data_IF_140978389781
#
_entry.id   IF_140978389781
#
_cell.length_a   1.000
_cell.length_b   1.000
_cell.length_c   1.000
_cell.angle_alpha   90.00
_cell.angle_beta   90.00
_cell.angle_gamma   90.00
#
_symmetry.space_group_name_H-M   'P 1'
#
loop_
_entity.id
_entity.type
_entity.pdbx_description
1 polymer ?
#
# COMPACT_ATOMS: atom_id res chain seq x y z
N UNK A 1 -56.13 -37.13 -56.73
CA UNK A 1 -57.03 -37.94 -54.66
C UNK A 1 -56.84 -36.78 -54.09
N UNK A 2 -57.60 -36.12 -53.50
CA UNK A 2 -57.76 -35.09 -52.39
C UNK A 2 -57.50 -35.25 -51.16
N UNK A 3 -56.83 -34.91 -49.99
CA UNK A 3 -57.50 -35.08 -48.55
C UNK A 3 -57.16 -34.10 -48.04
N UNK A 4 -58.53 -33.73 -48.07
CA UNK A 4 -58.41 -32.15 -46.17
C UNK A 4 -58.21 -32.77 -44.92
N UNK A 5 -57.34 -32.58 -44.69
CA UNK A 5 -57.16 -32.80 -43.24
C UNK A 5 -57.80 -31.34 -42.35
N UNK A 6 -58.88 -30.95 -41.32
CA UNK A 6 -59.32 -30.31 -40.73
C UNK A 6 -59.05 -30.38 -39.62
N UNK A 7 -58.29 -28.84 -38.95
CA UNK A 7 -57.48 -28.31 -38.04
C UNK A 7 -58.79 -28.61 -36.65
N UNK A 8 -58.57 -29.16 -35.77
CA UNK A 8 -59.08 -29.19 -34.50
C UNK A 8 -58.82 -28.11 -33.23
N UNK A 9 -59.37 -26.68 -33.43
CA UNK A 9 -58.72 -25.36 -32.11
C UNK A 9 -59.43 -25.96 -31.10
N UNK A 10 -58.97 -26.24 -30.04
CA UNK A 10 -59.18 -26.35 -28.42
C UNK A 10 -58.83 -25.10 -27.83
N UNK A 11 -60.06 -24.39 -27.65
CA UNK A 11 -60.26 -23.10 -26.44
C UNK A 11 -59.94 -23.97 -25.47
N UNK A 12 -59.52 -23.00 -24.12
CA UNK A 12 -58.70 -23.36 -23.18
C UNK A 12 -59.29 -22.42 -22.94
N UNK A 13 -60.52 -21.66 -21.90
CA UNK A 13 -60.80 -20.53 -21.16
C UNK A 13 -60.26 -21.20 -19.92
N UNK A 14 -59.29 -20.04 -19.55
CA UNK A 14 -59.10 -19.91 -17.75
C UNK A 14 -59.68 -18.99 -17.21
N UNK A 15 -59.96 -19.06 -16.40
CA UNK A 15 -60.63 -18.51 -15.04
C UNK A 15 -60.32 -18.35 -14.33
N UNK A 16 -60.13 -16.85 -14.39
CA UNK A 16 -59.59 -15.51 -13.36
C UNK A 16 -60.44 -15.01 -12.29
N UNK A 17 -60.08 -16.37 -11.13
CA UNK A 17 -61.20 -15.69 -10.07
C UNK A 17 -60.03 -14.97 -9.12
N UNK A 18 -60.46 -13.99 -8.41
CA UNK A 18 -59.56 -13.72 -7.06
C UNK A 18 -58.58 -12.40 -6.66
N UNK A 19 -58.59 -11.64 -6.95
CA UNK A 19 -58.16 -10.60 -6.55
C UNK A 19 -58.07 -10.75 -5.10
N UNK A 20 -57.38 -11.22 -4.12
CA UNK A 20 -56.92 -10.93 -2.99
C UNK A 20 -56.06 -9.97 -3.15
N UNK A 21 -56.66 -8.80 -2.26
CA UNK A 21 -55.80 -7.48 -1.79
C UNK A 21 -54.60 -7.97 -0.50
N UNK A 22 -53.37 -8.27 -1.30
CA UNK A 22 -52.77 -8.39 -0.17
C UNK A 22 -52.04 -6.83 0.76
N UNK A 23 -52.68 -6.97 1.66
CA UNK A 23 -52.31 -5.44 2.68
C UNK A 23 -50.82 -5.41 2.47
N UNK A 24 -49.88 -4.33 2.26
CA UNK A 24 -48.37 -4.46 2.69
C UNK A 24 -48.04 -5.04 3.66
N UNK A 25 -47.82 -6.28 4.40
CA UNK A 25 -47.01 -6.35 5.31
C UNK A 25 -46.45 -5.35 5.59
N UNK A 26 -46.54 -4.50 7.16
CA UNK A 26 -45.45 -3.70 7.28
C UNK A 26 -44.14 -4.88 7.47
N UNK A 27 -43.14 -4.28 6.89
CA UNK A 27 -41.70 -5.07 7.40
C UNK A 27 -41.55 -4.31 8.77
N UNK A 28 -41.67 -5.29 9.79
CA UNK A 28 -40.90 -5.04 11.18
C UNK A 28 -40.01 -4.63 10.91
N UNK A 29 -39.36 -3.41 11.03
CA UNK A 29 -37.83 -3.45 11.08
C UNK A 29 -37.75 -3.92 12.59
N UNK A 30 -37.31 -5.25 12.43
CA UNK A 30 -36.47 -5.59 13.72
C UNK A 30 -35.16 -4.69 13.34
N UNK A 31 -35.32 -3.56 14.64
CA UNK A 31 -33.73 -3.00 14.76
C UNK A 31 -33.63 -3.60 15.37
N UNK A 32 -32.57 -5.00 15.34
CA UNK A 32 -31.40 -5.23 16.27
C UNK A 32 -30.83 -5.02 16.92
N UNK A 33 -30.65 -4.92 18.63
CA UNK A 33 -29.63 -3.80 19.04
C UNK A 33 -28.31 -3.63 18.29
N UNK A 34 -28.44 -2.61 18.16
CA UNK A 34 -26.47 -2.00 18.19
C UNK A 34 -25.71 -2.49 19.07
N UNK A 35 -25.76 -2.82 19.77
CA UNK A 35 -25.37 -4.16 21.11
C UNK A 35 -24.45 -5.31 20.74
N UNK A 36 -24.54 -5.96 19.17
CA UNK A 36 -24.50 -7.18 19.30
C UNK A 36 -23.71 -7.77 17.96
N UNK A 37 -23.75 -6.05 16.89
CA UNK A 37 -22.63 -6.57 16.21
C UNK A 37 -21.15 -5.48 16.44
N UNK A 38 -20.37 -6.22 16.04
CA UNK A 38 -18.70 -5.74 15.56
C UNK A 38 -18.97 -5.29 14.41
N UNK A 39 -19.29 -3.79 14.28
CA UNK A 39 -18.77 -3.41 13.15
C UNK A 39 -18.40 -1.96 12.90
N UNK A 40 -18.33 -0.95 11.64
CA UNK A 40 -17.98 0.17 11.46
C UNK A 40 -19.59 0.45 11.24
N UNK A 41 -19.73 1.44 11.16
CA UNK A 41 -20.64 2.31 10.13
C UNK A 41 -20.06 3.06 9.29
N UNK A 42 -18.85 3.00 9.18
CA UNK A 42 -17.72 3.85 7.95
C UNK A 42 -18.51 3.24 6.66
N UNK A 43 -18.89 4.36 5.97
CA UNK A 43 -19.36 3.58 4.69
C UNK A 43 -18.58 3.15 3.99
N UNK A 44 -16.91 3.43 3.49
CA UNK A 44 -16.01 2.93 3.19
C UNK A 44 -16.05 1.16 3.35
N UNK A 45 -16.61 0.95 4.97
CA UNK A 45 -16.13 -0.67 4.89
C UNK A 45 -16.84 -1.59 4.29
N UNK A 46 -18.41 -0.54 3.26
CA UNK A 46 -18.81 -1.83 2.26
C UNK A 46 -17.99 -1.80 1.21
N UNK A 47 -16.94 -1.57 0.97
CA UNK A 47 -16.12 -1.73 -0.46
C UNK A 47 -15.77 -3.05 -0.53
N UNK A 48 -15.03 -3.87 -1.64
CA UNK A 48 -14.37 -5.19 -1.79
C UNK A 48 -13.59 -4.17 -2.50
N UNK A 49 -12.44 -4.72 -1.58
CA UNK A 49 -11.02 -4.18 -1.81
C UNK A 49 -10.21 -5.38 -2.20
N UNK A 50 -9.39 -5.10 -3.82
CA UNK A 50 -8.50 -5.83 -4.56
C UNK A 50 -7.49 -5.32 -4.12
N UNK A 51 -5.99 -6.01 -3.45
CA UNK A 51 -5.32 -5.63 -3.05
C UNK A 51 -4.01 -6.39 -4.32
N UNK A 52 -3.07 -4.96 -4.49
CA UNK A 52 -2.13 -5.77 -5.82
C UNK A 52 -0.87 -4.70 -5.35
N UNK A 53 0.06 -6.11 -4.85
CA UNK A 53 1.43 -5.37 -4.89
C UNK A 53 1.79 -5.34 -6.61
N UNK A 54 2.04 -3.82 -6.92
CA UNK A 54 2.34 -3.16 -8.08
C UNK A 54 2.89 -3.55 -8.82
N UNK A 55 4.15 -3.78 -8.61
CA UNK A 55 5.26 -4.52 -9.27
C UNK A 55 5.01 -6.22 -9.86
N UNK A 56 4.13 -6.94 -9.40
CA UNK A 56 3.61 -8.55 -9.08
C UNK A 56 2.71 -8.25 -9.70
N UNK A 57 2.19 -7.50 -10.21
CA UNK A 57 0.68 -7.87 -10.79
C UNK A 57 0.87 -7.82 -12.51
N UNK A 58 0.85 -7.00 -13.44
CA UNK A 58 1.41 -6.93 -14.75
C UNK A 58 2.22 -5.85 -15.33
N UNK A 59 2.85 -6.14 -15.93
CA UNK A 59 3.98 -5.16 -16.50
C UNK A 59 3.51 -4.77 -17.73
N UNK A 60 2.40 -3.58 -17.71
CA UNK A 60 1.63 -2.87 -18.60
C UNK A 60 2.91 -2.01 -19.45
N UNK A 61 4.18 -1.45 -19.22
CA UNK A 61 5.16 -0.62 -20.09
C UNK A 61 6.27 -0.77 -19.92
N UNK A 62 6.91 -2.02 -20.64
CA UNK A 62 8.28 -2.18 -20.62
C UNK A 62 9.40 -1.01 -20.56
N UNK A 63 8.91 0.10 -21.20
CA UNK A 63 9.80 1.06 -21.13
C UNK A 63 10.06 1.73 -19.50
N UNK A 64 9.39 1.45 -18.30
CA UNK A 64 9.43 2.42 -17.50
C UNK A 64 10.48 1.13 -16.53
N UNK A 65 10.50 -0.40 -17.21
CA UNK A 65 11.20 -1.43 -16.04
C UNK A 65 12.33 -0.80 -15.83
N UNK A 66 13.29 0.27 -16.29
CA UNK A 66 14.66 0.44 -15.71
C UNK A 66 15.52 -0.41 -15.25
N UNK A 67 15.74 -1.41 -15.92
CA UNK A 67 16.71 -2.69 -15.73
C UNK A 67 17.72 -2.88 -14.77
N UNK A 68 18.51 -1.78 -15.16
CA UNK A 68 20.05 -1.86 -14.56
C UNK A 68 19.87 -0.15 -13.83
N UNK A 69 19.84 0.27 -13.15
CA UNK A 69 19.95 1.50 -12.56
C UNK A 69 21.39 2.03 -11.89
N UNK A 70 22.18 1.45 -12.39
CA UNK A 70 23.78 2.07 -12.13
C UNK A 70 24.26 1.67 -10.61
N UNK A 71 23.78 0.61 -10.46
CA UNK A 71 24.66 -0.26 -9.54
C UNK A 71 25.82 -1.23 -9.78
N UNK A 72 26.40 -1.74 -8.48
CA UNK A 72 27.24 -2.97 -8.66
C UNK A 72 26.19 -4.15 -8.47
N UNK A 73 24.72 -3.95 -8.31
CA UNK A 73 24.08 -4.85 -8.30
C UNK A 73 22.77 -4.76 -9.16
N UNK A 74 22.29 -5.50 -9.76
CA UNK A 74 21.11 -5.78 -10.35
C UNK A 74 19.74 -5.61 -9.58
N UNK A 75 18.49 -4.71 -10.19
CA UNK A 75 17.29 -4.25 -9.37
C UNK A 75 16.80 -5.37 -10.03
N UNK A 76 16.33 -5.60 -11.23
CA UNK A 76 15.61 -6.13 -11.88
C UNK A 76 16.14 -7.87 -12.07
N UNK A 77 14.75 -8.66 -12.04
CA UNK A 77 15.32 -10.51 -12.37
C UNK A 77 15.75 -11.10 -11.31
N UNK A 78 15.89 -10.53 -10.00
CA UNK A 78 17.32 -11.09 -8.95
C UNK A 78 16.60 -12.37 -8.39
N UNK A 79 17.35 -13.71 -8.87
CA UNK A 79 16.88 -15.18 -8.48
C UNK A 79 17.30 -14.91 -7.32
N UNK A 80 16.43 -15.50 -6.20
CA UNK A 80 17.20 -16.50 -5.50
C UNK A 80 17.81 -18.00 -5.59
N UNK A 81 19.43 -17.98 -5.56
CA UNK A 81 19.76 -19.06 -5.71
C UNK A 81 19.88 -20.22 -5.16
N UNK A 82 19.02 -20.25 -4.01
CA UNK A 82 19.25 -21.74 -3.40
C UNK A 82 18.12 -22.42 -2.69
N UNK A 83 16.99 -22.44 -3.78
CA UNK A 83 15.86 -23.34 -3.45
C UNK A 83 15.68 -24.29 -4.61
N UNK A 84 16.44 -25.22 -4.14
CA UNK A 84 15.71 -26.28 -4.99
C UNK A 84 14.98 -26.76 -6.46
N UNK A 85 15.20 -25.58 -7.07
CA UNK A 85 15.00 -25.24 -8.97
C UNK A 85 13.77 -24.31 -8.48
N UNK A 86 13.24 -23.89 -7.40
CA UNK A 86 11.96 -22.96 -6.95
C UNK A 86 12.87 -21.23 -6.89
N UNK A 87 12.67 -20.68 -7.92
CA UNK A 87 13.45 -19.10 -8.18
C UNK A 87 12.34 -18.15 -7.54
N UNK A 88 12.50 -18.00 -6.74
CA UNK A 88 11.96 -17.35 -6.01
C UNK A 88 12.42 -15.79 -6.91
N UNK A 89 11.80 -14.50 -6.81
CA UNK A 89 12.35 -13.43 -7.52
C UNK A 89 12.26 -12.24 -6.27
N UNK A 90 13.61 -11.62 -5.85
CA UNK A 90 13.44 -10.56 -5.03
C UNK A 90 13.91 -9.09 -5.71
N UNK A 91 14.17 -8.99 -7.13
CA UNK A 91 13.98 -7.78 -7.92
C UNK A 91 12.78 -7.33 -8.39
N UNK A 92 12.69 -6.12 -8.96
CA UNK A 92 11.48 -5.65 -9.60
C UNK A 92 11.20 -6.84 -10.87
N UNK A 93 9.70 -7.01 -10.86
CA UNK A 93 9.20 -8.20 -12.14
C UNK A 93 8.59 -6.78 -13.10
N UNK A 94 8.26 -5.56 -12.90
CA UNK A 94 7.68 -4.48 -13.97
C UNK A 94 6.35 -4.03 -13.83
N UNK A 95 5.81 -4.68 -13.12
CA UNK A 95 4.68 -4.37 -12.94
C UNK A 95 4.18 -2.80 -12.27
N UNK A 96 3.21 -2.26 -12.96
CA UNK A 96 3.07 -0.38 -13.26
C UNK A 96 1.68 -0.37 -13.41
N UNK A 97 1.57 1.31 -13.26
CA UNK A 97 0.39 1.82 -13.04
C UNK A 97 -0.25 0.86 -14.91
N UNK A 98 -0.16 1.39 -15.86
CA UNK A 98 -0.38 0.97 -16.70
C UNK A 98 -1.16 -0.32 -16.83
N UNK A 99 -0.53 -1.70 -16.16
CA UNK A 99 -0.72 -3.01 -15.76
C UNK A 99 -2.11 -2.98 -15.20
N UNK A 100 -2.00 -2.15 -14.18
CA UNK A 100 -3.34 -1.75 -13.14
C UNK A 100 -4.35 -1.75 -14.06
N UNK A 101 -4.09 -0.06 -14.57
CA UNK A 101 -5.49 0.51 -15.56
C UNK A 101 -6.33 -0.79 -16.57
N UNK A 102 -5.03 -1.47 -16.97
CA UNK A 102 -5.18 -1.95 -18.15
C UNK A 102 -6.68 -3.51 -17.91
N UNK A 103 -6.23 -3.61 -16.32
CA UNK A 103 -6.59 -4.51 -15.74
C UNK A 103 -7.77 -4.58 -15.07
N UNK A 104 -8.62 -3.28 -14.85
CA UNK A 104 -9.54 -3.00 -13.67
C UNK A 104 -10.73 -3.56 -14.06
N UNK A 105 -11.38 -3.78 -15.42
CA UNK A 105 -12.44 -4.48 -15.77
C UNK A 105 -12.10 -5.89 -15.17
N UNK A 106 -11.39 -6.55 -15.32
CA UNK A 106 -11.34 -7.77 -14.50
C UNK A 106 -11.23 -7.59 -13.38
N UNK A 107 -10.83 -6.51 -12.78
CA UNK A 107 -10.72 -6.65 -10.98
C UNK A 107 -12.14 -6.57 -10.60
N UNK A 108 -12.83 -5.86 -11.51
CA UNK A 108 -14.39 -5.23 -11.16
C UNK A 108 -15.57 -6.53 -11.53
N UNK A 109 -14.90 -7.25 -12.61
CA UNK A 109 -15.87 -8.10 -12.83
C UNK A 109 -16.07 -9.40 -11.91
N UNK A 110 -14.90 -9.08 -10.95
CA UNK A 110 -14.92 -10.27 -9.72
C UNK A 110 -15.67 -10.03 -8.45
N UNK A 111 -16.48 -8.47 -8.87
CA UNK A 111 -17.07 -7.98 -7.86
C UNK A 111 -16.61 -6.92 -7.34
N UNK A 112 -15.10 -6.30 -6.97
CA UNK A 112 -14.11 -5.93 -6.54
C UNK A 112 -15.12 -4.31 -6.68
N UNK A 113 -14.77 -3.65 -5.84
CA UNK A 113 -15.32 -1.88 -5.18
C UNK A 113 -14.15 -1.11 -5.37
N UNK A 114 -13.11 -1.68 -4.82
CA UNK A 114 -11.68 -0.51 -4.75
C UNK A 114 -10.83 -1.37 -4.99
N UNK A 115 -9.43 -0.62 -5.60
CA UNK A 115 -8.05 -1.48 -5.77
C UNK A 115 -7.02 -1.11 -4.91
N UNK A 116 -6.81 -1.68 -3.89
CA UNK A 116 -5.18 -1.01 -2.81
C UNK A 116 -4.18 -1.82 -3.72
N UNK A 117 -3.55 -0.39 -3.49
CA UNK A 117 -1.98 -0.22 -4.36
C UNK A 117 -0.93 -0.43 -3.26
N UNK A 118 0.01 -1.11 -3.66
CA UNK A 118 1.63 -0.92 -2.50
C UNK A 118 2.16 0.37 -2.92
N UNK A 119 3.03 1.14 -1.73
CA UNK A 119 3.03 2.88 -1.53
C UNK A 119 3.89 2.63 -3.37
N UNK A 120 3.89 4.43 -4.01
CA UNK A 120 4.19 4.47 -4.70
C UNK A 120 5.08 5.36 -4.65
N UNK A 121 6.09 5.78 -4.04
CA UNK A 121 7.09 6.96 -2.91
C UNK A 121 7.99 5.74 -3.84
N UNK A 122 9.29 7.21 -3.74
CA UNK A 122 10.81 6.94 -4.61
C UNK A 122 11.22 5.90 -3.44
N UNK A 123 11.73 4.34 -4.21
CA UNK A 123 12.23 3.67 -3.23
C UNK A 123 14.17 3.91 -3.70
N UNK A 124 14.92 3.12 -2.82
CA UNK A 124 16.02 3.12 -3.68
C UNK A 124 16.50 2.41 -4.95
N UNK A 125 16.97 2.82 -6.26
CA UNK A 125 17.42 2.09 -7.52
C UNK A 125 17.96 0.78 -7.32
N UNK A 126 18.84 1.08 -6.19
CA UNK A 126 19.77 -0.47 -6.22
C UNK A 126 19.11 -1.83 -4.94
N UNK A 127 19.58 -2.83 -5.32
CA UNK A 127 19.70 -3.59 -4.50
C UNK A 127 20.26 -3.95 -3.30
N UNK A 128 19.38 -3.77 -2.17
CA UNK A 128 19.96 -3.62 -0.64
C UNK A 128 21.76 -4.59 -0.55
N UNK A 129 22.20 -4.37 -0.16
CA UNK A 129 23.67 -5.24 -0.01
C UNK A 129 23.84 -5.71 0.99
N UNK A 130 23.16 -4.77 2.29
CA UNK A 130 23.37 -5.41 3.75
C UNK A 130 22.19 -6.33 4.34
N UNK A 131 22.42 -6.41 5.17
CA UNK A 131 21.49 -7.88 5.95
C UNK A 131 21.89 -9.20 6.11
N UNK A 132 21.32 -10.15 6.26
CA UNK A 132 21.91 -11.51 6.08
C UNK A 132 21.11 -11.77 4.70
N UNK A 133 21.90 -12.67 3.95
CA UNK A 133 22.18 -13.60 2.69
C UNK A 133 20.48 -14.29 2.49
N UNK A 134 20.36 -13.96 1.25
CA UNK A 134 18.91 -14.72 1.16
C UNK A 134 19.26 -16.23 1.43
N UNK A 135 18.16 -16.51 2.04
CA UNK A 135 17.49 -18.17 2.71
C UNK A 135 16.42 -18.44 1.62
N UNK A 136 16.50 -19.77 1.20
CA UNK A 136 14.91 -20.42 0.52
C UNK A 136 13.88 -20.46 1.86
N UNK A 137 12.71 -19.94 1.64
CA UNK A 137 12.03 -19.88 2.48
C UNK A 137 11.26 -18.72 3.71
N UNK A 138 12.90 -17.63 3.77
CA UNK A 138 12.67 -16.86 4.24
C UNK A 138 12.07 -15.15 3.54
N UNK A 139 10.89 -14.86 4.25
CA UNK A 139 10.88 -13.28 3.91
C UNK A 139 11.46 -12.69 4.52
N UNK A 140 12.17 -12.59 5.42
CA UNK A 140 12.95 -11.86 6.39
C UNK A 140 13.86 -11.29 6.11
N UNK A 141 14.64 -12.11 4.83
CA UNK A 141 16.28 -11.86 4.59
C UNK A 141 15.93 -10.14 3.62
N UNK A 142 16.37 -9.56 3.79
CA UNK A 142 16.60 -7.98 2.95
C UNK A 142 18.21 -8.18 1.68
N UNK A 143 18.70 -8.77 1.86
CA UNK A 143 20.27 -8.45 1.44
C UNK A 143 19.57 -9.42 -0.19
N UNK A 144 20.34 -8.01 -1.25
CA UNK A 144 19.64 -8.53 -2.67
C UNK A 144 18.31 -8.13 -3.22
N UNK A 145 17.35 -7.80 -2.45
CA UNK A 145 15.94 -7.05 -2.63
C UNK A 145 16.19 -5.70 -3.42
N UNK A 146 15.59 -5.57 -4.14
CA UNK A 146 15.34 -4.30 -4.59
C UNK A 146 13.66 -3.24 -3.77
N UNK A 147 13.39 -2.39 -4.27
CA UNK A 147 12.61 -1.72 -3.51
C UNK A 147 11.24 -1.84 -4.45
N UNK A 148 10.94 -2.85 -5.03
CA UNK A 148 9.94 -3.15 -5.93
C UNK A 148 8.39 -3.52 -5.07
N UNK A 149 9.04 -3.12 -4.08
CA UNK A 149 7.53 -3.75 -3.05
C UNK A 149 7.02 -1.99 -2.41
N UNK A 150 7.57 -1.31 -2.63
CA UNK A 150 7.12 0.31 -2.36
C UNK A 150 7.66 0.44 -1.09
N UNK A 151 7.58 -0.18 -0.07
CA UNK A 151 7.94 0.34 1.40
C UNK A 151 9.20 0.94 2.03
N UNK A 152 10.34 0.95 1.10
CA UNK A 152 11.15 1.33 1.30
C UNK A 152 11.21 3.03 0.79
N UNK A 153 10.68 3.90 1.11
CA UNK A 153 10.70 5.25 0.81
C UNK A 153 11.83 6.12 1.11
N UNK A 154 12.39 6.82 0.16
CA UNK A 154 13.46 7.73 0.26
C UNK A 154 13.01 8.91 -0.15
N UNK A 155 11.77 9.25 -1.12
CA UNK A 155 11.15 10.68 -1.07
C UNK A 155 10.29 9.93 -1.30
N UNK A 156 9.41 10.91 -0.37
CA UNK A 156 7.70 10.50 -0.32
C UNK A 156 7.10 11.93 -1.06
N UNK A 157 7.45 12.46 -1.46
CA UNK A 157 7.18 13.58 -2.54
C UNK A 157 7.14 13.30 -4.30
N UNK A 158 7.79 12.31 -4.18
CA UNK A 158 8.09 11.41 -5.78
C UNK A 158 7.40 10.09 -5.85
N UNK A 159 6.82 10.03 -7.30
CA UNK A 159 6.52 8.60 -7.45
C UNK A 159 7.56 7.77 -8.15
N UNK A 160 7.34 6.83 -7.78
CA UNK A 160 8.63 5.57 -8.23
C UNK A 160 9.03 5.67 -9.43
N UNK A 161 9.70 5.68 -9.93
CA UNK A 161 9.84 5.74 -11.52
C UNK A 161 10.04 4.60 -12.20
N UNK A 162 9.16 3.53 -11.56
CA UNK A 162 8.95 2.12 -12.09
C UNK A 162 7.56 1.80 -12.53
N UNK A 163 6.99 3.25 -11.86
CA UNK A 163 5.51 2.88 -12.03
C UNK A 163 4.68 3.82 -13.12
N UNK A 164 4.91 4.94 -13.29
CA UNK A 164 4.23 5.74 -14.05
C UNK A 164 4.57 5.37 -15.34
N UNK A 165 3.96 5.73 -16.68
CA UNK A 165 3.99 5.64 -17.86
C UNK A 165 3.72 6.61 -18.86
N UNK A 166 4.71 6.95 -19.61
CA UNK A 166 3.66 8.35 -20.98
C UNK A 166 2.51 8.33 -20.68
N UNK A 167 1.76 9.94 -20.17
CA UNK A 167 0.31 9.69 -20.23
C UNK A 167 -0.54 9.48 -19.04
N UNK A 168 0.19 8.59 -18.67
CA UNK A 168 -0.15 7.62 -16.98
C UNK A 168 0.33 8.00 -16.20
N UNK A 169 0.39 9.39 -15.38
CA UNK A 169 1.36 9.19 -13.87
C UNK A 169 -0.27 8.90 -12.96
N UNK A 170 0.14 8.74 -11.29
CA UNK A 170 -0.80 8.53 -10.32
C UNK A 170 -1.96 9.39 -10.46
N UNK A 171 -2.18 10.31 -11.17
CA UNK A 171 -3.63 11.30 -10.88
C UNK A 171 -4.04 10.71 -12.26
N UNK A 172 -3.04 9.92 -12.84
CA UNK A 172 -3.85 9.76 -14.77
C UNK A 172 -4.38 8.03 -14.03
N UNK A 173 -3.96 7.26 -13.08
CA UNK A 173 -4.57 6.27 -12.58
C UNK A 173 -5.47 6.46 -11.78
N UNK A 174 -5.94 7.48 -10.60
CA UNK A 174 -7.03 7.27 -10.18
C UNK A 174 -7.73 8.05 -11.01
N UNK A 175 -7.94 8.75 -11.84
CA UNK A 175 -9.08 8.79 -12.71
C UNK A 175 -9.66 7.85 -13.59
N UNK A 176 -8.20 7.31 -13.96
CA UNK A 176 -8.80 5.47 -14.78
C UNK A 176 -10.25 4.98 -14.10
N UNK A 177 -9.21 4.72 -12.24
CA UNK A 177 -10.26 4.42 -11.33
C UNK A 177 -11.22 4.22 -10.95
N UNK A 178 -11.65 5.45 -11.27
CA UNK A 178 -12.93 6.91 -10.93
C UNK A 178 -13.41 6.22 -12.30
N UNK A 179 -13.36 6.34 -13.46
CA UNK A 179 -13.92 5.96 -14.78
C UNK A 179 -14.70 4.69 -14.24
N UNK A 180 -14.17 3.55 -13.88
CA UNK A 180 -14.81 2.69 -13.37
C UNK A 180 -16.05 2.60 -12.63
N UNK A 181 -16.14 3.29 -11.99
CA UNK A 181 -16.66 3.48 -10.71
C UNK A 181 -16.25 2.98 -9.51
N UNK A 182 -15.11 2.59 -9.08
CA UNK A 182 -13.49 2.24 -8.09
C UNK A 182 -13.44 3.01 -7.69
N UNK A 183 -12.81 3.02 -6.25
CA UNK A 183 -12.34 3.62 -5.02
C UNK A 183 -10.66 3.15 -5.27
N UNK A 184 -9.95 4.20 -5.28
CA UNK A 184 -8.20 3.94 -5.20
C UNK A 184 -8.22 4.09 -3.40
N UNK A 185 -7.11 2.80 -2.93
CA UNK A 185 -6.92 3.19 -1.72
C UNK A 185 -5.35 3.24 -2.07
N UNK A 186 -4.69 4.09 -1.23
CA UNK A 186 -2.90 3.92 -0.94
C UNK A 186 -2.67 3.22 0.02
N UNK A 187 -1.28 2.71 -0.05
CA UNK A 187 -0.81 2.23 1.13
C UNK A 187 0.26 3.20 1.36
N UNK A 188 0.09 3.35 2.53
CA UNK A 188 1.51 4.37 3.18
C UNK A 188 1.99 4.23 4.35
N UNK A 189 3.36 4.69 4.61
CA UNK A 189 4.11 4.37 5.31
C UNK A 189 4.75 5.32 6.30
N UNK A 190 4.63 5.21 7.25
CA UNK A 190 4.79 6.48 8.45
C UNK A 190 6.07 6.15 8.95
N UNK A 191 6.11 4.92 9.73
CA UNK A 191 7.17 4.55 10.62
C UNK A 191 8.55 4.77 10.07
N UNK A 192 8.86 3.95 8.73
CA UNK A 192 10.49 4.18 8.30
C UNK A 192 10.45 4.56 7.08
N UNK A 193 11.44 4.57 6.76
CA UNK A 193 12.21 5.29 5.28
C UNK A 193 13.41 3.80 4.95
N UNK A 194 14.05 3.80 4.05
CA UNK A 194 14.90 2.57 3.43
C UNK A 194 15.64 1.80 4.67
N UNK A 195 15.84 0.64 4.33
CA UNK A 195 16.94 0.25 5.16
C UNK A 195 18.07 1.21 5.44
N UNK A 196 18.65 1.40 6.44
CA UNK A 196 19.91 2.30 6.72
C UNK A 196 21.47 1.36 7.17
N UNK A 197 20.87 0.32 7.71
CA UNK A 197 22.31 -0.59 8.34
C UNK A 197 22.53 -1.77 7.87
N UNK A 198 24.02 -1.85 8.35
CA UNK A 198 24.45 -2.60 7.77
C UNK A 198 25.20 -3.14 6.42
N UNK A 199 25.52 -2.34 5.43
CA UNK A 199 25.86 -2.32 4.22
C UNK A 199 27.31 -2.42 4.34
N UNK A 200 28.10 -3.34 3.64
CA UNK A 200 29.22 -3.64 3.26
C UNK A 200 30.06 -1.98 3.36
N UNK A 201 29.40 -1.26 2.28
CA UNK A 201 29.92 -0.26 1.33
C UNK A 201 28.47 0.75 1.51
N UNK A 202 28.99 2.42 1.91
CA UNK A 202 27.86 3.44 1.62
C UNK A 202 27.30 3.06 0.25
N UNK A 203 25.82 3.17 0.01
CA UNK A 203 24.64 3.18 -0.97
C UNK A 203 24.40 4.51 -0.97
N UNK A 204 23.63 4.77 -2.82
CA UNK A 204 23.35 6.05 -3.00
C UNK A 204 22.50 6.54 -1.78
N UNK A 205 21.28 5.93 -2.18
CA UNK A 205 19.97 6.36 -1.42
C UNK A 205 19.06 5.82 -0.31
N UNK A 206 20.27 4.73 0.25
CA UNK A 206 19.74 3.89 1.42
C UNK A 206 19.78 4.32 2.55
N UNK A 207 18.84 4.39 3.45
CA UNK A 207 18.67 5.05 4.90
C UNK A 207 18.82 6.66 4.84
N UNK A 208 18.29 7.23 3.51
CA UNK A 208 18.17 8.31 3.61
C UNK A 208 17.11 9.08 3.07
N UNK A 209 16.53 10.40 3.24
CA UNK A 209 14.74 11.32 2.58
C UNK A 209 15.35 12.25 2.55
N UNK A 210 14.66 12.45 1.39
CA UNK A 210 14.44 13.47 0.17
C UNK A 210 13.47 14.72 0.67
N UNK A 211 13.78 15.81 0.70
CA UNK A 211 12.76 16.95 0.45
C UNK A 211 11.91 16.80 -0.74
N UNK A 212 10.97 17.62 -0.66
CA UNK A 212 10.47 17.62 -2.29
C UNK A 212 11.09 18.71 -3.15
N UNK A 213 11.80 19.17 -2.85
CA UNK A 213 12.66 19.67 -3.63
C UNK A 213 14.37 18.82 -4.14
N UNK A 214 13.98 17.95 -3.53
CA UNK A 214 15.09 17.02 -3.82
C UNK A 214 16.58 17.15 -3.08
N UNK A 215 16.36 18.06 -1.73
CA UNK A 215 17.73 17.64 -0.96
C UNK A 215 17.40 16.77 -0.08
N UNK A 216 18.70 16.32 0.43
CA UNK A 216 18.69 15.45 1.42
C UNK A 216 18.46 16.04 2.44
N UNK A 217 17.98 15.68 3.26
CA UNK A 217 16.93 16.38 4.44
C UNK A 217 17.17 15.11 5.69
N UNK A 218 17.61 14.16 5.45
CA UNK A 218 17.87 13.22 6.76
C UNK A 218 19.03 12.03 5.99
N UNK A 219 19.50 11.82 6.55
CA UNK A 219 20.73 10.19 6.77
C UNK A 219 21.13 9.61 7.76
N UNK A 220 20.77 8.09 7.84
CA UNK A 220 20.75 7.37 8.79
C UNK A 220 21.78 6.10 8.29
N UNK A 221 22.74 6.44 7.07
CA UNK A 221 23.01 5.74 6.34
C UNK A 221 24.57 4.93 7.38
N UNK A 222 24.50 4.04 7.96
CA UNK A 222 25.89 3.32 8.66
C UNK A 222 26.13 4.49 9.26
N UNK A 223 26.07 5.18 10.11
CA UNK A 223 26.47 6.27 10.78
C UNK A 223 26.89 5.23 12.04
N UNK A 224 28.41 6.40 12.68
CA UNK A 224 28.88 5.97 13.91
C UNK A 224 28.28 6.42 15.03
N UNK A 225 27.84 5.63 15.95
CA UNK A 225 27.40 5.88 17.49
C UNK A 225 27.65 7.02 17.42
N UNK A 226 28.62 8.14 17.27
CA UNK A 226 28.42 9.70 17.47
C UNK A 226 28.03 10.39 16.82
N UNK A 227 27.63 9.85 15.50
CA UNK A 227 26.68 10.52 14.22
C UNK A 227 25.47 10.17 14.58
N UNK A 228 24.69 9.97 15.18
CA UNK A 228 23.24 9.31 15.78
C UNK A 228 22.84 10.27 16.63
N UNK A 229 23.60 11.35 17.22
CA UNK A 229 23.13 12.67 17.88
C UNK A 229 22.36 13.98 17.07
N UNK A 230 21.40 14.32 17.32
CA UNK A 230 20.83 15.03 15.97
C UNK A 230 21.12 16.43 16.60
N UNK A 231 21.66 16.66 18.22
CA UNK A 231 22.81 17.84 17.92
C UNK A 231 23.72 18.17 17.28
N UNK A 232 24.71 16.87 17.06
CA UNK A 232 25.84 17.18 16.20
C UNK A 232 25.49 16.44 14.60
N UNK A 233 24.88 15.94 14.40
CA UNK A 233 24.31 15.74 12.75
C UNK A 233 22.95 16.33 12.42
N UNK A 234 22.49 17.32 12.19
CA UNK A 234 21.61 17.25 11.67
C UNK A 234 20.67 16.50 10.93
N UNK A 235 20.91 16.07 10.15
CA UNK A 235 20.47 15.13 8.95
C UNK A 235 20.04 13.62 9.52
N UNK A 236 20.31 13.28 10.99
CA UNK A 236 19.85 12.23 11.74
C UNK A 236 18.36 12.28 12.52
N UNK A 237 18.58 13.95 13.02
CA UNK A 237 16.87 14.23 13.51
C UNK A 237 15.66 13.57 13.31
N UNK A 238 15.72 12.97 11.93
CA UNK A 238 14.40 12.68 11.41
C UNK A 238 14.43 11.00 12.25
N UNK A 239 15.36 10.58 12.48
CA UNK A 239 15.34 9.31 12.89
C UNK A 239 15.08 8.86 14.27
N UNK A 240 15.17 7.45 15.02
CA UNK A 240 14.95 7.29 16.15
C UNK A 240 16.52 7.11 16.53
N UNK A 241 17.38 7.74 17.71
CA UNK A 241 18.29 7.30 18.05
C UNK A 241 18.87 6.12 18.72
N UNK A 242 18.13 5.04 19.23
CA UNK A 242 18.28 3.75 19.75
C UNK A 242 18.73 2.98 19.21
N UNK A 243 18.84 3.39 17.33
CA UNK A 243 19.84 1.91 16.72
C UNK A 243 18.83 0.75 16.37
N UNK A 244 19.24 -0.60 15.54
CA UNK A 244 18.38 -1.54 15.69
C UNK A 244 17.89 -2.39 17.00
N UNK A 245 16.51 -2.36 17.13
CA UNK A 245 16.28 -2.95 18.08
C UNK A 245 15.91 -4.32 17.43
N UNK A 246 15.79 -5.50 17.50
CA UNK A 246 14.99 -6.62 17.41
C UNK A 246 13.80 -7.12 18.14
N UNK A 247 12.97 -6.11 18.18
CA UNK A 247 11.72 -5.65 18.98
C UNK A 247 11.53 -6.60 20.23
N UNK A 248 12.67 -7.05 20.86
CA UNK A 248 12.95 -7.94 22.17
C UNK A 248 12.97 -7.00 23.39
N UNK A 249 14.00 -5.79 23.31
CA UNK A 249 14.32 -4.91 24.55
C UNK A 249 13.73 -3.91 24.37
N UNK A 250 12.26 -3.45 24.13
CA UNK A 250 12.19 -2.05 24.65
C UNK A 250 10.67 -2.01 24.55
N UNK A 251 9.90 -0.63 24.08
CA UNK A 251 8.71 -0.60 24.00
C UNK A 251 8.68 -0.46 22.42
N UNK A 252 7.93 -1.12 21.65
CA UNK A 252 8.17 -0.59 19.85
C UNK A 252 8.18 0.50 19.39
N UNK A 253 8.26 1.71 20.11
CA UNK A 253 8.11 2.82 19.92
C UNK A 253 9.53 3.65 19.33
N UNK A 254 10.18 2.91 20.54
CA UNK A 254 11.48 3.59 20.57
C UNK A 254 12.77 2.83 19.94
N UNK A 255 12.54 2.06 18.91
CA UNK A 255 13.34 0.86 18.18
C UNK A 255 13.08 0.65 16.46
N UNK A 256 13.99 0.67 16.03
CA UNK A 256 14.12 0.59 14.37
C UNK A 256 13.19 -1.17 13.76
N UNK A 257 12.37 -1.00 13.39
CA UNK A 257 12.20 -2.22 12.90
C UNK A 257 13.00 -2.37 11.83
N UNK A 258 13.44 -4.24 12.50
CA UNK A 258 14.93 -4.80 11.80
C UNK A 258 15.82 -3.87 10.91
N UNK A 259 15.71 -3.59 9.96
CA UNK A 259 17.10 -2.94 9.36
C UNK A 259 16.74 -1.58 9.09
N UNK A 260 15.27 -1.47 9.06
CA UNK A 260 15.02 -0.11 8.53
C UNK A 260 15.21 1.22 9.46
N UNK A 261 15.03 2.26 8.68
CA UNK A 261 15.58 3.31 9.44
C UNK A 261 14.31 4.34 9.75
N UNK A 262 14.21 3.72 11.23
CA UNK A 262 12.22 4.33 11.80
C UNK A 262 12.85 5.60 11.93
N UNK A 263 11.69 6.27 11.82
CA UNK A 263 11.66 8.14 12.14
C UNK A 263 11.12 8.23 13.52
N UNK A 264 11.33 9.34 14.04
CA UNK A 264 11.24 9.46 15.52
C UNK A 264 9.77 10.31 15.39
N UNK A 265 8.61 9.64 16.21
CA UNK A 265 7.63 9.60 15.82
C UNK A 265 7.47 11.05 17.01
N UNK A 266 8.50 11.73 17.71
CA UNK A 266 8.57 12.77 18.81
C UNK A 266 8.59 14.16 17.80
N UNK A 267 9.38 13.97 16.43
CA UNK A 267 10.15 14.97 16.00
C UNK A 267 8.58 15.63 14.99
N UNK A 268 8.18 16.93 15.36
CA UNK A 268 6.93 17.77 14.72
C UNK A 268 7.51 17.75 13.07
N UNK A 269 9.11 18.03 12.42
CA UNK A 269 9.70 17.97 11.49
C UNK A 269 9.00 16.47 10.33
N UNK A 270 9.12 15.42 11.34
CA UNK A 270 8.70 13.94 10.72
C UNK A 270 7.04 14.19 10.09
N UNK A 271 6.15 14.85 11.13
CA UNK A 271 4.84 14.88 10.96
C UNK A 271 4.35 15.32 9.83
N UNK A 272 5.51 16.72 9.79
CA UNK A 272 4.82 17.81 9.00
C UNK A 272 5.33 17.12 7.11
N UNK A 273 6.60 16.70 7.20
CA UNK A 273 7.24 16.20 6.24
C UNK A 273 6.32 14.82 5.52
N UNK A 274 5.95 14.11 6.06
CA UNK A 274 4.44 13.24 5.97
C UNK A 274 3.34 13.81 5.90
N UNK A 275 2.90 14.63 6.35
CA UNK A 275 1.36 15.17 6.25
C UNK A 275 1.32 15.53 5.03
N UNK A 276 2.56 16.44 4.40
CA UNK A 276 2.86 17.03 3.01
C UNK A 276 3.00 16.45 1.96
N UNK A 277 3.85 15.14 2.25
CA UNK A 277 4.13 14.09 1.24
C UNK A 277 2.70 13.37 1.18
N UNK A 278 1.68 12.83 2.32
CA UNK A 278 0.67 12.25 1.68
C UNK A 278 -0.50 13.06 1.87
N UNK A 279 -0.64 14.20 1.75
CA UNK A 279 -1.10 15.33 1.23
C UNK A 279 -1.53 15.73 -0.46
N UNK A 280 -0.19 15.41 -1.06
CA UNK A 280 -0.20 15.75 -2.30
C UNK A 280 -1.07 14.27 -2.85
N UNK A 281 -0.74 13.16 -2.80
CA UNK A 281 -1.84 11.95 -3.31
C UNK A 281 -3.23 12.31 -3.20
N UNK A 282 -3.95 12.75 -1.83
CA UNK A 282 -4.92 12.88 -1.87
C UNK A 282 -5.43 13.94 -3.12
N UNK A 283 -4.78 15.20 -3.62
CA UNK A 283 -5.24 15.86 -4.30
C UNK A 283 -5.00 15.14 -5.16
N UNK A 284 -4.14 14.29 -5.64
CA UNK A 284 -4.01 13.88 -6.84
C UNK A 284 -5.05 12.24 -7.15
N UNK A 285 -6.04 12.23 -6.76
CA UNK A 285 -7.44 11.16 -6.43
C UNK A 285 -7.14 9.84 -5.59
N UNK A 286 -6.33 9.92 -4.30
CA UNK A 286 -6.18 9.32 -3.34
C UNK A 286 -7.71 8.73 -2.71
N UNK A 287 -8.48 8.27 -2.40
CA UNK A 287 -10.15 7.91 -1.98
C UNK A 287 -9.38 7.22 -0.28
N UNK A 288 -9.03 6.85 0.07
CA UNK A 288 -8.78 6.12 1.15
C UNK A 288 -7.13 6.37 1.32
N UNK A 289 -6.43 5.85 2.57
CA UNK A 289 -5.05 5.17 3.07
C UNK A 289 -5.01 3.93 3.76
N UNK A 290 -4.48 2.97 3.49
CA UNK A 290 -3.96 1.97 4.54
C UNK A 290 -2.93 2.25 5.01
N UNK A 291 -2.68 2.30 6.54
CA UNK A 291 -1.37 2.42 7.27
C UNK A 291 -0.44 1.66 7.66
N UNK A 292 0.71 0.99 6.74
CA UNK A 292 1.64 0.09 7.28
C UNK A 292 2.16 0.28 8.67
N UNK A 293 2.37 -1.00 9.30
CA UNK A 293 2.65 -0.56 10.62
C UNK A 293 2.49 -0.01 11.76
N UNK A 294 1.32 0.25 11.46
CA UNK A 294 0.50 1.05 12.63
C UNK A 294 1.00 1.37 13.59
N UNK A 295 1.10 -0.27 13.81
CA UNK A 295 1.27 -0.51 15.64
C UNK A 295 2.82 0.04 16.05
N UNK A 296 3.68 0.44 15.26
CA UNK A 296 4.79 0.70 15.80
C UNK A 296 5.25 2.25 16.02
N UNK A 297 4.06 3.20 15.78
CA UNK A 297 4.19 4.17 15.96
C UNK A 297 3.11 4.99 17.24
N UNK A 298 3.29 5.73 18.08
CA UNK A 298 2.38 6.16 19.11
C UNK A 298 1.12 6.65 19.07
N UNK A 299 -0.20 5.91 19.31
CA UNK A 299 -1.49 6.74 18.98
C UNK A 299 -1.38 8.14 19.10
N UNK A 300 -0.34 8.56 19.85
CA UNK A 300 -0.53 10.47 19.82
C UNK A 300 -0.07 10.78 18.44
N UNK A 301 0.84 10.41 18.03
CA UNK A 301 1.63 10.53 16.52
C UNK A 301 0.71 9.85 15.56
N UNK A 302 -0.44 9.49 15.20
CA UNK A 302 -1.23 8.82 14.26
C UNK A 302 -2.54 9.46 14.77
N UNK A 303 -3.03 10.29 15.81
CA UNK A 303 -3.70 11.31 15.93
C UNK A 303 -3.61 12.46 15.46
N UNK A 304 -2.46 13.00 16.03
CA UNK A 304 -2.11 14.38 15.17
C UNK A 304 -1.82 13.72 13.39
N UNK A 305 -1.59 12.73 12.83
CA UNK A 305 -1.63 12.59 11.19
C UNK A 305 -2.62 12.62 10.57
N UNK A 306 -3.82 12.13 11.54
CA UNK A 306 -5.13 11.55 11.38
C UNK A 306 -6.30 13.12 11.24
N UNK A 307 -5.77 13.81 12.22
CA UNK A 307 -6.67 15.21 12.26
C UNK A 307 -6.04 16.27 11.20
N UNK A 308 -4.74 16.49 10.74
CA UNK A 308 -4.34 17.12 9.57
C UNK A 308 -4.65 16.34 8.26
N UNK A 309 -4.79 14.88 8.08
CA UNK A 309 -5.43 14.72 6.90
C UNK A 309 -7.01 15.34 6.79
N UNK A 310 -7.40 15.08 7.86
CA UNK A 310 -8.74 15.20 8.01
C UNK A 310 -9.29 16.79 8.11
N UNK A 311 -8.41 17.47 8.45
CA UNK A 311 -8.68 19.16 8.20
C UNK A 311 -8.27 19.25 6.81
N UNK A 312 -7.74 18.67 5.59
CA UNK A 312 -6.80 18.91 4.06
C UNK A 312 -8.91 18.03 3.45
N UNK A 313 -9.56 16.90 3.82
CA UNK A 313 -10.20 16.05 3.27
C UNK A 313 -11.01 15.65 4.32
N UNK A 314 -12.28 16.14 4.89
CA UNK A 314 -12.95 15.95 6.04
C UNK A 314 -13.60 14.62 5.35
N UNK A 315 -13.57 13.62 6.25
CA UNK A 315 -14.69 12.51 5.91
C UNK A 315 -13.24 11.34 5.41
N UNK A 316 -11.90 11.61 5.01
CA UNK A 316 -11.33 10.95 4.57
C UNK A 316 -11.12 9.50 5.38
N UNK A 317 -11.10 8.57 5.02
CA UNK A 317 -10.74 7.28 5.66
C UNK A 317 -9.56 6.66 5.02
N UNK A 318 -8.80 6.08 6.76
CA UNK A 318 -8.17 6.07 6.80
C UNK A 318 -7.86 4.66 7.41
N UNK A 319 -7.34 3.50 7.75
CA UNK A 319 -7.18 2.08 8.18
C UNK A 319 -5.84 1.22 8.22
N UNK A 320 -5.38 0.93 9.82
CA UNK A 320 -3.71 -0.01 9.65
C UNK A 320 -4.07 -1.09 9.88
N UNK A 321 -2.51 -1.68 9.51
CA UNK A 321 -2.05 -2.69 9.89
C UNK A 321 -2.07 -2.83 10.89
N UNK A 322 -2.68 -3.52 12.24
CA UNK A 322 -2.60 -4.36 13.29
C UNK A 322 -1.75 -5.45 13.17
N UNK A 323 -0.95 -5.74 13.00
CA UNK A 323 -0.41 -7.32 13.22
C UNK A 323 -0.18 -8.07 14.67
N UNK A 324 -0.82 -8.72 15.31
CA UNK A 324 -1.01 -9.57 16.60
C UNK A 324 -1.52 -10.47 16.19
N UNK A 325 -0.76 -11.99 16.74
CA UNK A 325 -1.81 -13.25 16.83
C UNK A 325 -3.00 -13.24 17.85
N UNK A 326 -3.00 -12.59 18.72
CA UNK A 326 -3.95 -12.03 19.81
C UNK A 326 -5.14 -10.88 19.49
N UNK A 327 -6.34 -11.56 18.83
CA UNK A 327 -7.01 -10.22 18.09
C UNK A 327 -7.83 -9.51 19.77
N UNK A 328 -7.26 -9.75 20.80
CA UNK A 328 -7.90 -8.78 22.00
C UNK A 328 -6.87 -7.47 22.46
N UNK A 329 -5.79 -7.65 21.56
CA UNK A 329 -4.40 -6.33 21.13
C UNK A 329 -4.43 -5.88 20.20
N UNK A 330 -5.32 -6.21 19.03
CA UNK A 330 -5.86 -5.41 18.10
C UNK A 330 -7.16 -4.56 18.70
#
# INVERSE_FOLDING_TARGET
>A
LRHTTASLAVAIAVAITGCASTTPRDAASTTVPAKDYYGTLEPFAANAVYFVVTDRFVNGDASNDHRDQGGAHRTFDIPLPACDGVVDNIGYLGGDFKGIADNLDYIRAMGFTSVWITPIVDNPDQAFTGGSPPSCGSILTDQGKSGYHGYWGVDFHKVDEHLPSPGLDFAGLAKTVHAKGMTLVLDIVGNHGSPGWTMPKPQPKFGKVYGKDGTLIADHQNLPPQQLDPARNPLHRFYNTTGPVDGAKGSIFDGNLAQLADFDPANPDVLDYLVSAYGQWIDQGADAFRIDTISWMPPSFWNAFTQRIRAKRPGFFMFGEAFDYDAAKI
#
